data_IF_050384127151
#
_entry.id   IF_050384127151
#
_cell.length_a   1.000
_cell.length_b   1.000
_cell.length_c   1.000
_cell.angle_alpha   90.00
_cell.angle_beta   90.00
_cell.angle_gamma   90.00
#
_symmetry.space_group_name_H-M   'P 1'
#
loop_
_entity.id
_entity.type
_entity.pdbx_description
1 polymer ?
#
# COMPACT_ATOMS: atom_id res chain seq x y z
N UNK A 1 5.92 1.35 7.61
CA UNK A 1 5.51 1.19 6.50
C UNK A 1 5.21 -0.49 6.59
N UNK A 2 6.25 -1.86 6.90
CA UNK A 2 5.59 -2.88 7.02
C UNK A 2 4.87 -3.55 8.10
N UNK A 3 5.02 -3.20 8.91
CA UNK A 3 3.94 -3.67 10.28
C UNK A 3 2.48 -2.97 10.03
N UNK A 4 2.64 -2.04 9.48
CA UNK A 4 0.76 -0.90 8.48
C UNK A 4 0.45 -1.50 7.65
N UNK A 5 0.63 -1.75 6.93
CA UNK A 5 0.21 -2.67 5.61
C UNK A 5 -0.39 -4.10 6.21
N UNK A 6 0.50 -4.85 6.68
CA UNK A 6 0.01 -6.63 7.10
C UNK A 6 -0.68 -6.75 8.31
N UNK A 7 -0.86 -5.79 8.81
CA UNK A 7 -1.41 -5.74 9.87
C UNK A 7 -3.06 -5.42 9.72
N UNK A 8 -3.26 -4.78 8.63
CA UNK A 8 -4.60 -4.79 7.72
C UNK A 8 -4.94 -5.78 6.77
N UNK A 9 -3.93 -6.58 6.37
CA UNK A 9 -4.36 -7.70 5.50
C UNK A 9 -4.04 -9.09 6.70
N UNK A 10 -4.65 -9.33 7.35
CA UNK A 10 -5.36 -10.55 8.39
C UNK A 10 -4.41 -11.41 8.54
N UNK A 11 -3.30 -10.45 8.60
CA UNK A 11 -1.62 -11.98 9.02
C UNK A 11 -1.12 -11.55 10.27
N UNK A 12 -1.30 -11.00 11.09
CA UNK A 12 -0.61 -10.60 12.48
C UNK A 12 0.51 -11.54 12.71
N UNK A 13 -0.31 -13.19 12.86
CA UNK A 13 1.24 -13.66 13.08
C UNK A 13 2.79 -14.00 11.48
N UNK A 14 2.38 -13.18 10.52
CA UNK A 14 3.14 -12.80 10.03
C UNK A 14 4.13 -11.44 10.28
N UNK A 15 3.31 -10.39 10.80
CA UNK A 15 4.07 -9.50 11.29
C UNK A 15 4.81 -9.65 12.81
N UNK A 16 4.43 -10.43 13.50
CA UNK A 16 5.02 -11.33 14.81
C UNK A 16 6.38 -11.69 14.35
N UNK A 17 6.94 -11.76 13.08
CA UNK A 17 8.27 -12.69 12.60
C UNK A 17 10.07 -11.63 13.16
N UNK A 18 9.35 -10.35 13.08
CA UNK A 18 10.69 -9.53 13.75
C UNK A 18 10.75 -8.86 12.14
N UNK A 19 11.03 -7.45 12.53
CA UNK A 19 11.48 -6.33 11.81
C UNK A 19 12.00 -6.46 10.11
N UNK A 20 13.40 -7.55 10.00
CA UNK A 20 13.92 -7.79 8.79
C UNK A 20 12.83 -9.06 7.99
N UNK A 21 12.50 -9.80 8.62
CA UNK A 21 12.00 -10.64 7.58
C UNK A 21 10.78 -10.11 7.36
N UNK A 22 9.76 -9.31 8.26
CA UNK A 22 9.08 -8.05 7.63
C UNK A 22 9.18 -7.55 6.54
N UNK A 23 10.07 -6.48 6.26
CA UNK A 23 10.93 -5.55 5.63
C UNK A 23 10.80 -6.19 4.60
N UNK A 24 11.30 -7.10 4.32
CA UNK A 24 11.65 -8.75 2.94
C UNK A 24 9.70 -8.83 2.50
N UNK A 25 9.63 -9.55 3.34
CA UNK A 25 8.10 -9.79 2.54
C UNK A 25 7.23 -8.59 1.91
N UNK A 26 7.68 -7.08 3.28
CA UNK A 26 6.91 -6.19 2.23
C UNK A 26 7.56 -5.75 1.01
N UNK A 27 8.88 -5.75 0.65
CA UNK A 27 9.53 -5.35 -0.49
C UNK A 27 9.26 -6.42 -1.65
N UNK A 28 8.97 -7.54 -1.12
CA UNK A 28 8.60 -8.65 -1.95
C UNK A 28 6.97 -8.39 -2.73
N UNK A 29 6.25 -7.87 -1.84
CA UNK A 29 4.59 -7.82 -2.08
C UNK A 29 4.72 -6.73 -2.97
N UNK A 30 5.03 -5.67 -2.41
CA UNK A 30 5.41 -4.10 -2.95
C UNK A 30 5.98 -4.03 -4.38
N UNK A 31 6.87 -5.26 -4.90
CA UNK A 31 6.97 -5.24 -6.18
C UNK A 31 6.32 -5.68 -6.87
N UNK A 32 5.62 -7.18 -6.72
CA UNK A 32 4.64 -7.51 -7.47
C UNK A 32 3.46 -6.69 -7.29
N UNK A 33 2.71 -6.28 -6.68
CA UNK A 33 1.83 -5.30 -6.93
C UNK A 33 2.33 -4.35 -7.72
N UNK A 34 3.33 -3.66 -7.44
CA UNK A 34 3.96 -2.51 -8.76
C UNK A 34 3.93 -3.07 -10.16
N UNK A 35 4.44 -4.28 -10.07
CA UNK A 35 4.27 -4.66 -11.67
C UNK A 35 2.84 -5.40 -11.99
N UNK A 36 1.93 -5.70 -11.33
CA UNK A 36 0.50 -5.85 -11.62
C UNK A 36 -0.30 -5.00 -12.35
N UNK A 37 -0.26 -3.34 -11.18
CA UNK A 37 -1.10 -2.35 -11.16
C UNK A 37 -0.02 -1.32 -11.04
N UNK A 38 0.92 -0.55 -11.22
CA UNK A 38 1.50 0.58 -10.75
C UNK A 38 0.46 1.61 -10.95
N UNK A 39 -0.51 1.80 -11.69
CA UNK A 39 -1.93 3.07 -11.41
C UNK A 39 -2.08 3.03 -9.59
N UNK A 40 -1.95 1.97 -9.31
CA UNK A 40 -2.52 1.52 -7.55
C UNK A 40 -1.89 2.32 -6.46
N UNK A 41 -0.49 2.71 -7.13
CA UNK A 41 0.25 3.78 -6.14
C UNK A 41 0.05 5.08 -6.63
N UNK A 42 -0.96 5.63 -6.11
CA UNK A 42 -0.97 6.84 -6.43
C UNK A 42 -1.31 7.54 -5.25
N UNK A 43 -1.87 9.06 -5.38
CA UNK A 43 -2.14 9.79 -4.27
C UNK A 43 -3.13 8.78 -2.73
N UNK A 44 -4.05 8.24 -3.44
CA UNK A 44 -5.03 7.78 -2.47
C UNK A 44 -4.29 6.88 -1.54
N UNK A 45 -3.56 5.69 -2.25
CA UNK A 45 -2.27 4.94 -1.61
C UNK A 45 -1.81 5.75 -0.94
N UNK A 46 -1.18 6.22 -1.33
CA UNK A 46 -0.32 7.64 -0.33
C UNK A 46 -0.88 7.72 1.52
N UNK A 47 -2.08 8.53 0.90
CA UNK A 47 -3.01 8.61 2.31
C UNK A 47 -3.76 8.16 2.87
N UNK A 48 -3.90 6.72 2.46
CA UNK A 48 -4.43 4.95 2.96
C UNK A 48 -3.23 5.18 3.77
N UNK A 49 -2.07 5.26 3.39
CA UNK A 49 -0.49 4.66 4.26
C UNK A 49 -0.26 5.33 5.59
N UNK A 50 -0.06 6.65 5.14
CA UNK A 50 -0.47 7.69 6.59
C UNK A 50 -1.35 7.36 7.61
N UNK A 51 -2.80 7.49 6.76
CA UNK A 51 -3.99 6.96 7.76
C UNK A 51 -3.61 6.00 8.50
N UNK A 52 -3.37 5.09 8.07
CA UNK A 52 -2.59 3.90 8.40
C UNK A 52 -2.01 3.94 9.80
N UNK A 53 -0.86 4.71 9.53
CA UNK A 53 0.47 4.73 10.35
C UNK A 53 -0.36 5.98 11.47
N UNK A 54 -1.24 6.68 11.24
CA UNK A 54 -2.13 7.42 12.48
C UNK A 54 -2.45 6.66 13.72
N UNK A 55 -3.28 5.68 12.69
CA UNK A 55 -4.20 4.19 13.41
C UNK A 55 -2.70 3.59 14.36
N UNK A 56 -2.01 3.29 13.50
CA UNK A 56 -0.85 2.49 14.17
C UNK A 56 -0.42 3.25 15.47
N UNK A 57 0.11 4.60 15.36
CA UNK A 57 0.62 5.02 16.46
C UNK A 57 -0.22 5.18 17.54
N UNK A 58 -1.25 5.53 17.33
CA UNK A 58 -2.43 5.90 17.83
C UNK A 58 -2.64 4.66 19.03
N UNK A 59 -2.84 3.39 18.57
CA UNK A 59 -2.94 2.51 18.66
C UNK A 59 -1.52 2.11 20.29
N UNK A 60 -0.46 2.26 19.83
CA UNK A 60 0.56 1.82 20.29
C UNK A 60 0.95 2.63 21.45
N UNK A 61 0.17 4.30 21.46
CA UNK A 61 0.68 4.97 21.98
C UNK A 61 -0.70 4.47 23.65
N UNK A 62 -1.79 4.63 23.23
CA UNK A 62 -2.77 4.35 24.27
C UNK A 62 -2.70 2.80 25.18
N UNK A 63 -2.30 1.92 24.44
CA UNK A 63 -1.60 0.97 24.78
C UNK A 63 -0.97 1.05 26.23
N UNK A 64 0.06 1.71 25.86
CA UNK A 64 1.05 2.71 27.12
C UNK A 64 0.39 3.49 28.65
N UNK A 65 -0.51 3.92 28.17
CA UNK A 65 -1.23 4.46 28.79
C UNK A 65 -2.51 3.80 30.03
N UNK A 66 -2.50 2.32 29.83
CA UNK A 66 -3.79 1.53 30.07
C UNK A 66 -2.97 0.58 31.41
N UNK A 67 -4.02 0.93 32.43
CA UNK A 67 -3.83 0.51 33.91
C UNK A 67 -3.00 -1.38 33.45
N UNK A 68 -4.00 -1.87 32.57
CA UNK A 68 -3.65 -3.45 32.75
C UNK A 68 -2.21 -3.97 32.12
N UNK A 69 -1.64 -2.80 31.28
CA UNK A 69 -0.82 -2.98 30.55
C UNK A 69 0.68 -3.00 31.64
N UNK A 70 1.00 -4.31 31.56
CA UNK A 70 2.40 -4.52 32.53
C UNK A 70 3.88 -4.49 32.04
N UNK A 71 3.56 -3.60 30.46
CA UNK A 71 5.16 -3.55 29.93
C UNK A 71 5.45 -4.66 28.60
N UNK A 72 4.80 -5.87 28.92
CA UNK A 72 5.11 -6.29 27.97
C UNK A 72 4.12 -6.92 26.76
N UNK A 73 4.86 -7.38 25.85
CA UNK A 73 4.00 -7.89 24.08
C UNK A 73 3.73 -6.68 23.29
N UNK A 74 3.96 -5.69 23.70
CA UNK A 74 3.00 -4.22 23.06
C UNK A 74 2.59 -4.41 21.55
N UNK A 75 4.02 -4.78 20.86
CA UNK A 75 4.02 -4.93 19.12
C UNK A 75 2.95 -6.23 19.12
N UNK A 76 2.81 -6.77 19.66
CA UNK A 76 1.88 -7.92 19.23
C UNK A 76 0.67 -7.84 19.70
N UNK A 77 0.11 -7.15 20.90
CA UNK A 77 -0.87 -6.46 21.43
C UNK A 77 -1.69 -5.64 19.94
N UNK A 78 -0.20 -4.81 19.77
CA UNK A 78 -1.60 -3.30 18.77
C UNK A 78 -1.52 -4.33 17.31
N UNK A 79 -0.73 -5.15 17.18
CA UNK A 79 -0.78 -5.77 15.54
C UNK A 79 -1.83 -6.33 15.67
N UNK A 80 -2.30 -7.36 16.49
CA UNK A 80 -3.06 -8.47 17.15
C UNK A 80 -4.39 -7.59 17.03
N UNK A 81 -4.66 -6.57 17.67
CA UNK A 81 -5.88 -5.45 17.50
C UNK A 81 -6.61 -4.77 16.51
N UNK A 82 -5.54 -4.37 15.83
CA UNK A 82 -5.32 -3.77 14.07
C UNK A 82 -6.08 -4.88 13.49
N UNK A 83 -5.31 -6.33 13.41
CA UNK A 83 -5.64 -7.03 12.72
C UNK A 83 -7.46 -7.93 12.93
N UNK A 84 -7.61 -7.73 14.25
CA UNK A 84 -8.83 -8.56 14.34
C UNK A 84 -10.43 -7.49 14.23
N UNK A 85 -9.99 -6.36 14.45
CA UNK A 85 -10.78 -5.10 13.89
C UNK A 85 -11.31 -5.14 12.36
N UNK A 86 -9.97 -5.16 11.94
CA UNK A 86 -9.69 -5.02 10.16
C UNK A 86 -10.31 -6.01 9.72
N UNK A 87 -10.63 -7.62 10.21
CA UNK A 87 -11.43 -8.83 9.56
C UNK A 87 -12.61 -8.66 10.11
N UNK A 88 -13.00 -8.05 11.63
CA UNK A 88 -14.22 -7.98 11.87
C UNK A 88 -14.89 -6.89 11.03
N UNK A 89 -14.74 -5.92 10.26
CA UNK A 89 -15.34 -4.67 9.99
C UNK A 89 -15.17 -4.97 7.93
N UNK A 90 -14.39 -5.85 7.97
CA UNK A 90 -14.19 -6.89 6.13
C UNK A 90 -15.40 -7.74 6.37
N UNK A 91 -15.41 -8.50 7.30
CA UNK A 91 -16.90 -9.29 7.59
C UNK A 91 -18.25 -8.77 7.51
N UNK A 92 -18.20 -7.61 7.85
CA UNK A 92 -19.53 -6.51 7.65
C UNK A 92 -19.54 -6.31 6.19
N UNK A 93 -18.89 -6.23 5.56
CA UNK A 93 -19.00 -5.82 4.00
C UNK A 93 -18.76 -4.11 4.62
N UNK A 94 -17.83 -3.87 5.80
CA UNK A 94 -17.55 -2.19 5.46
C UNK A 94 -16.38 -1.90 5.55
N UNK A 95 -15.51 -0.57 5.48
CA UNK A 95 -14.15 -0.31 5.44
C UNK A 95 -13.97 1.10 6.08
N UNK A 96 -12.88 1.31 7.28
CA UNK A 96 -12.82 2.54 8.21
C UNK A 96 -12.20 3.12 6.71
N UNK A 97 -12.98 4.73 6.97
CA UNK A 97 -12.92 5.50 6.08
C UNK A 97 -10.97 6.17 6.54
N UNK A 98 -10.37 5.47 4.95
CA UNK A 98 -8.61 6.24 6.00
C UNK A 98 -8.87 7.64 5.10
N UNK A 99 -9.47 8.13 4.46
CA UNK A 99 -9.25 9.49 3.39
C UNK A 99 -9.70 10.40 4.84
N UNK A 100 -10.95 10.35 5.40
CA UNK A 100 -11.30 10.74 6.85
C UNK A 100 -10.12 11.27 7.66
N UNK A 101 -9.35 9.95 7.99
CA UNK A 101 -8.56 10.23 9.11
C UNK A 101 -7.31 11.05 8.45
N UNK A 102 -6.80 11.00 7.19
CA UNK A 102 -5.99 11.52 6.82
C UNK A 102 -6.16 13.04 6.76
N UNK A 103 -7.63 13.54 6.45
CA UNK A 103 -8.11 14.93 6.34
C UNK A 103 -8.04 15.39 8.13
N UNK A 104 -8.27 15.17 9.05
CA UNK A 104 -8.32 15.14 10.17
C UNK A 104 -6.86 15.00 10.94
N UNK A 105 -5.98 13.89 10.08
CA UNK A 105 -4.78 13.27 10.83
C UNK A 105 -4.58 12.83 12.76
N UNK A 106 -6.08 12.56 12.44
CA UNK A 106 -6.03 11.76 13.83
C UNK A 106 -7.57 10.78 13.99
N UNK A 107 -7.44 9.73 14.23
CA UNK A 107 -8.94 8.82 14.72
C UNK A 107 -9.87 9.84 15.75
N UNK A 108 -11.11 9.43 15.60
CA UNK A 108 -12.46 9.82 16.08
C UNK A 108 -12.19 9.11 17.50
N UNK A 109 -12.81 9.55 18.63
CA UNK A 109 -12.83 9.30 20.33
C UNK A 109 -13.34 7.75 19.86
N UNK A 110 -14.45 7.57 19.58
CA UNK A 110 -15.21 6.62 19.46
C UNK A 110 -14.66 5.41 18.56
N UNK A 111 -13.65 5.32 17.75
CA UNK A 111 -12.21 4.61 16.80
C UNK A 111 -11.53 4.39 18.40
N UNK A 112 -10.89 5.68 19.19
CA UNK A 112 -10.09 5.16 19.94
C UNK A 112 -10.50 4.39 20.85
N UNK A 113 -11.89 4.69 21.46
CA UNK A 113 -12.51 3.99 22.39
C UNK A 113 -12.71 2.10 22.27
N UNK A 114 -12.66 1.97 20.81
CA UNK A 114 -13.13 1.21 20.03
C UNK A 114 -11.60 0.23 19.99
N UNK A 115 -10.36 0.52 19.96
CA UNK A 115 -9.68 -0.05 19.85
C UNK A 115 -8.97 -0.41 21.36
N UNK A 116 -9.00 0.82 22.53
CA UNK A 116 -9.15 0.39 23.69
C UNK A 116 -9.49 -0.72 23.97
N UNK A 117 -10.82 -1.09 23.89
CA UNK A 117 -11.32 -2.18 24.27
C UNK A 117 -11.46 -3.73 24.06
N UNK A 118 -11.17 -3.14 21.81
CA UNK A 118 -10.72 -4.69 21.50
C UNK A 118 -9.06 -4.69 21.74
N UNK A 119 -8.11 -4.11 22.44
CA UNK A 119 -6.84 -4.61 22.92
C UNK A 119 -6.52 -4.91 24.04
N UNK A 120 -7.99 -4.45 25.22
CA UNK A 120 -7.71 -5.51 26.60
C UNK A 120 -8.14 -6.46 25.83
N UNK A 121 -9.36 -7.40 25.19
CA UNK A 121 -9.12 -8.10 24.96
C UNK A 121 -8.76 -9.14 24.44
N UNK A 122 -7.66 -8.64 23.63
CA UNK A 122 -6.59 -9.42 22.82
C UNK A 122 -5.50 -9.87 23.41
N UNK A 123 -5.16 -8.49 24.55
CA UNK A 123 -3.75 -8.97 25.58
C UNK A 123 -4.00 -9.86 26.07
N UNK A 124 -5.36 -10.12 26.89
CA UNK A 124 -5.56 -11.39 27.50
C UNK A 124 -5.60 -12.63 26.55
N UNK A 125 -5.85 -12.84 25.45
CA UNK A 125 -6.03 -13.99 24.42
C UNK A 125 -4.66 -14.34 24.19
N UNK A 126 -3.37 -13.26 23.89
CA UNK A 126 -2.79 -14.07 23.47
C UNK A 126 -1.79 -14.14 24.60
N UNK A 127 -1.98 -13.64 25.39
CA UNK A 127 -1.32 -14.20 26.83
C UNK A 127 -2.00 -15.36 27.55
N UNK A 128 -2.76 -15.93 27.08
CA UNK A 128 -3.15 -17.14 27.75
C UNK A 128 -2.56 -18.14 26.55
N UNK A 129 -1.83 -18.60 26.51
CA UNK A 129 -0.95 -19.73 25.70
C UNK A 129 -1.24 -21.27 25.86
N UNK A 130 -1.14 -21.94 24.92
CA UNK A 130 -0.94 -23.65 25.35
C UNK A 130 -0.49 -23.60 26.08
N UNK A 131 -0.14 -24.87 26.89
CA UNK A 131 0.86 -25.55 27.83
C UNK A 131 2.19 -25.66 27.51
N UNK A 132 1.69 -26.15 25.95
CA UNK A 132 3.20 -26.31 25.23
C UNK A 132 4.28 -25.36 24.55
N UNK A 133 3.60 -24.14 24.83
CA UNK A 133 4.30 -22.94 24.32
C UNK A 133 4.17 -21.57 25.72
N UNK A 134 5.16 -21.57 26.76
CA UNK A 134 5.01 -20.56 27.64
C UNK A 134 5.47 -19.18 26.90
N UNK A 135 6.31 -19.47 25.76
CA UNK A 135 6.56 -17.59 25.29
C UNK A 135 5.75 -17.29 24.47
N UNK A 136 4.80 -15.89 24.88
CA UNK A 136 3.67 -15.19 24.44
C UNK A 136 4.44 -14.91 22.56
N UNK A 137 5.40 -14.95 22.48
CA UNK A 137 5.76 -13.81 21.55
C UNK A 137 6.52 -14.88 20.29
N UNK A 138 6.41 -16.23 20.65
CA UNK A 138 6.82 -17.43 19.71
C UNK A 138 5.07 -18.06 19.65
N UNK A 139 4.38 -17.93 20.51
CA UNK A 139 2.86 -18.77 20.16
C UNK A 139 2.15 -17.01 19.40
N UNK A 140 2.04 -15.77 19.29
CA UNK A 140 2.16 -14.88 18.54
C UNK A 140 2.45 -15.42 16.97
N UNK A 141 3.61 -15.65 16.61
CA UNK A 141 3.83 -15.92 15.25
C UNK A 141 3.32 -17.40 14.92
N UNK A 142 2.22 -18.32 15.04
CA UNK A 142 1.69 -19.33 15.34
C UNK A 142 0.40 -19.05 14.25
N UNK A 143 0.24 -19.74 13.41
CA UNK A 143 -1.31 -19.42 12.74
C UNK A 143 -2.40 -19.78 13.96
N UNK A 144 -2.51 -20.93 14.92
CA UNK A 144 -3.02 -20.87 15.95
C UNK A 144 -3.70 -19.64 16.79
N UNK A 145 -2.94 -18.98 17.23
CA UNK A 145 -2.72 -17.79 17.90
C UNK A 145 -4.14 -16.95 16.93
N UNK A 146 -3.64 -16.83 15.77
CA UNK A 146 -4.35 -16.09 15.17
C UNK A 146 -5.81 -16.65 14.49
N UNK A 147 -6.13 -18.09 15.06
CA UNK A 147 -7.43 -18.69 15.16
C UNK A 147 -8.14 -18.60 16.48
N UNK A 148 -7.24 -18.57 17.33
CA UNK A 148 -7.95 -18.28 18.66
C UNK A 148 -8.52 -17.11 18.50
N UNK A 149 -7.73 -15.93 18.21
CA UNK A 149 -8.37 -13.90 18.40
C UNK A 149 -9.32 -14.21 17.34
N UNK A 150 -8.95 -14.70 16.27
CA UNK A 150 -10.86 -14.59 15.38
C UNK A 150 -11.82 -15.55 15.80
N UNK A 151 -11.72 -16.21 16.38
CA UNK A 151 -12.86 -16.68 17.25
C UNK A 151 -13.48 -16.35 18.11
N UNK A 152 -12.29 -15.35 18.87
CA UNK A 152 -13.53 -13.92 19.57
C UNK A 152 -13.79 -13.20 19.40
N UNK A 153 -15.45 -13.02 19.54
CA UNK A 153 -16.19 -12.46 19.26
C UNK A 153 -17.01 -11.08 20.33
N UNK A 154 -17.16 -10.01 19.59
CA UNK A 154 -17.57 -8.62 20.53
C UNK A 154 -18.28 -7.55 19.82
N UNK A 155 -19.33 -7.21 19.93
CA UNK A 155 -20.12 -5.98 19.11
C UNK A 155 -19.57 -4.83 19.19
N UNK A 156 -19.22 -4.33 18.27
CA UNK A 156 -19.01 -3.29 18.08
C UNK A 156 -20.09 -1.88 18.54
N UNK A 157 -19.78 -0.58 18.92
CA UNK A 157 -20.06 0.11 19.36
C UNK A 157 -21.28 0.70 17.65
N UNK A 158 -22.47 0.91 17.82
CA UNK A 158 -23.51 1.66 17.08
C UNK A 158 -22.75 2.87 16.37
N UNK A 159 -22.25 3.17 17.40
CA UNK A 159 -21.83 4.87 17.06
C UNK A 159 -19.85 4.80 15.95
N UNK A 160 -19.21 3.65 16.61
CA UNK A 160 -18.45 3.08 15.85
C UNK A 160 -18.80 2.68 14.41
N UNK A 161 -19.86 1.77 14.23
CA UNK A 161 -20.24 1.58 12.88
C UNK A 161 -20.67 2.51 12.18
N UNK A 162 -21.20 3.19 12.74
CA UNK A 162 -21.80 4.96 11.38
C UNK A 162 -20.68 5.74 11.16
N UNK A 163 -19.71 5.33 11.41
CA UNK A 163 -18.06 6.16 10.77
C UNK A 163 -17.33 5.11 9.93
N UNK A 164 -18.07 3.94 9.45
CA UNK A 164 -17.56 3.18 8.41
C UNK A 164 -18.59 3.46 7.45
N UNK A 165 -17.49 3.25 6.32
CA UNK A 165 -17.75 3.36 4.57
C UNK A 165 -18.04 2.04 4.09
N UNK A 166 -18.87 1.92 3.60
CA UNK A 166 -19.81 0.69 2.67
C UNK A 166 -18.23 -0.07 1.83
N UNK A 167 -18.30 -1.05 1.49
CA UNK A 167 -17.20 -1.50 0.62
C UNK A 167 -16.99 -0.90 -0.73
N UNK A 168 -17.94 -1.05 -1.43
CA UNK A 168 -18.49 -0.69 -2.64
C UNK A 168 -18.38 0.62 -2.70
N UNK A 169 -18.42 1.92 -1.24
CA UNK A 169 -18.00 3.02 -1.58
C UNK A 169 -16.41 3.27 -2.00
N UNK A 170 -15.98 2.34 -1.03
CA UNK A 170 -14.35 2.60 -1.08
C UNK A 170 -13.62 2.15 -2.23
N UNK A 171 -14.23 0.88 -2.85
CA UNK A 171 -13.92 0.67 -4.34
C UNK A 171 -14.58 1.28 -5.19
N UNK A 172 -15.47 2.08 -5.41
CA UNK A 172 -15.75 3.34 -6.18
C UNK A 172 -14.49 4.19 -6.19
N UNK A 173 -14.07 4.73 -4.92
CA UNK A 173 -13.19 5.93 -5.02
C UNK A 173 -12.05 4.87 -5.14
N UNK A 174 -11.81 3.90 -5.02
CA UNK A 174 -10.16 3.27 -5.63
C UNK A 174 -10.33 3.39 -6.81
N UNK A 175 -11.13 2.59 -7.63
CA UNK A 175 -11.39 2.77 -8.80
C UNK A 175 -11.04 4.10 -9.46
N UNK A 176 -11.91 5.21 -9.18
CA UNK A 176 -11.36 6.56 -9.65
C UNK A 176 -10.43 7.66 -9.20
N UNK A 177 -9.23 6.81 -8.02
CA UNK A 177 -8.18 7.70 -7.75
C UNK A 177 -6.96 6.36 -8.85
N UNK A 178 -7.60 5.18 -9.39
CA UNK A 178 -6.90 4.75 -10.57
C UNK A 178 -7.02 5.66 -11.77
N UNK A 179 -8.11 5.94 -12.50
CA UNK A 179 -8.36 6.75 -13.16
C UNK A 179 -8.00 7.87 -13.25
N UNK A 180 -7.25 8.92 -12.53
CA UNK A 180 -7.13 10.01 -12.23
C UNK A 180 -5.45 10.05 -12.25
N UNK A 181 -4.96 8.89 -11.88
CA UNK A 181 -3.13 8.51 -11.87
C UNK A 181 -2.82 8.04 -13.49
N UNK A 182 -3.89 7.26 -14.08
CA UNK A 182 -3.72 7.24 -15.42
C UNK A 182 -3.72 8.26 -16.27
N UNK A 183 -4.92 9.14 -16.30
CA UNK A 183 -4.50 10.23 -16.95
C UNK A 183 -3.30 11.16 -16.24
N UNK A 184 -2.91 11.11 -15.27
CA UNK A 184 -1.47 12.15 -15.20
C UNK A 184 -0.12 11.61 -15.38
N UNK A 185 0.00 10.12 -15.48
CA UNK A 185 0.65 9.45 -15.94
C UNK A 185 0.73 9.51 -17.85
N UNK A 186 -0.30 9.85 -18.08
CA UNK A 186 -0.21 9.94 -19.86
C UNK A 186 0.07 11.79 -20.03
N UNK A 187 -0.62 12.77 -19.55
CA UNK A 187 0.13 14.13 -19.50
C UNK A 187 1.47 14.26 -19.34
N UNK A 188 2.11 13.43 -18.09
CA UNK A 188 3.54 13.50 -17.84
C UNK A 188 4.33 12.75 -18.81
N UNK A 189 4.15 11.72 -19.69
CA UNK A 189 4.82 10.99 -20.55
C UNK A 189 4.77 12.02 -21.82
N UNK A 190 3.56 12.78 -22.12
CA UNK A 190 3.45 13.75 -23.31
C UNK A 190 4.35 14.75 -23.01
N UNK A 191 4.24 15.42 -21.76
CA UNK A 191 5.10 16.35 -21.56
C UNK A 191 6.36 16.23 -21.67
N UNK A 192 6.79 15.00 -21.45
CA UNK A 192 8.63 14.23 -21.47
C UNK A 192 8.49 14.25 -23.01
N UNK A 193 8.30 13.96 -23.57
CA UNK A 193 8.64 13.72 -25.24
C UNK A 193 8.29 14.82 -25.67
N UNK A 194 7.47 15.67 -25.42
CA UNK A 194 7.18 17.08 -25.88
C UNK A 194 8.89 17.80 -25.55
N UNK A 195 8.94 17.86 -24.34
CA UNK A 195 10.40 18.45 -23.50
C UNK A 195 12.06 17.80 -23.88
N UNK A 196 11.77 16.78 -24.17
CA UNK A 196 13.07 16.12 -25.09
C UNK A 196 13.11 16.75 -26.35
N UNK A 197 12.30 16.91 -27.02
CA UNK A 197 12.02 17.63 -28.65
C UNK A 197 12.85 16.89 -29.30
N UNK A 198 12.65 17.02 -31.26
CA UNK A 198 12.55 16.18 -32.25
C UNK A 198 13.87 16.06 -32.23
N UNK A 199 15.12 16.75 -32.12
CA UNK A 199 16.62 16.60 -32.55
C UNK A 199 16.97 15.41 -31.20
N UNK A 200 16.74 15.64 -30.08
CA UNK A 200 17.21 14.36 -29.23
C UNK A 200 16.59 13.08 -29.83
N UNK A 201 14.98 13.09 -30.17
CA UNK A 201 14.56 11.86 -30.74
C UNK A 201 15.21 10.58 -31.53
N UNK A 202 15.62 11.91 -32.08
CA UNK A 202 16.84 11.63 -33.69
C UNK A 202 18.11 10.97 -33.25
N UNK A 203 18.66 11.55 -32.22
CA UNK A 203 19.70 10.84 -31.26
C UNK A 203 19.67 9.63 -30.75
N UNK A 204 18.23 9.64 -30.39
CA UNK A 204 18.08 8.06 -29.45
C UNK A 204 17.65 7.46 -30.49
N UNK A 205 16.85 7.52 -31.80
CA UNK A 205 16.66 6.77 -32.82
C UNK A 205 18.50 6.35 -33.88
N UNK A 206 19.09 6.97 -33.31
CA UNK A 206 20.45 6.51 -34.08
C UNK A 206 21.29 5.65 -33.25
N UNK A 207 20.90 6.05 -32.12
CA UNK A 207 22.08 5.47 -30.91
C UNK A 207 21.38 3.76 -31.27
N UNK A 208 19.74 3.73 -31.09
CA UNK A 208 19.58 2.58 -31.00
C UNK A 208 19.33 2.09 -32.22
N UNK A 209 19.40 2.14 -33.33
CA UNK A 209 19.57 1.52 -34.52
C UNK A 209 21.30 0.63 -34.71
N UNK A 210 22.24 2.02 -34.45
CA UNK A 210 23.14 1.59 -34.76
C UNK A 210 23.77 0.45 -33.67
N UNK A 211 23.12 0.15 -32.33
CA UNK A 211 23.52 -0.18 -31.53
C UNK A 211 22.65 -1.97 -31.11
N UNK A 212 21.76 -1.74 -32.42
CA UNK A 212 20.71 -2.87 -32.91
C UNK A 212 19.35 -3.54 -31.72
N UNK A 213 19.64 -2.08 -31.23
CA UNK A 213 18.28 -2.11 -29.54
C UNK A 213 16.77 -1.88 -29.74
N UNK A 214 16.63 -1.52 -31.40
CA UNK A 214 15.14 -1.49 -31.56
C UNK A 214 14.42 -2.10 -32.35
N UNK A 215 13.34 -2.62 -32.24
CA UNK A 215 12.01 -3.87 -33.23
C UNK A 215 11.97 -2.85 -34.68
N UNK A 216 11.04 -3.15 -35.18
CA UNK A 216 10.46 -2.62 -36.44
C UNK A 216 9.18 -1.68 -35.71
N UNK A 217 8.93 -1.78 -34.36
CA UNK A 217 7.56 -1.39 -33.35
C UNK A 217 8.32 0.20 -33.05
N UNK A 218 9.20 0.05 -32.73
CA UNK A 218 10.25 0.92 -31.68
C UNK A 218 10.27 1.65 -33.02
N UNK A 219 10.95 1.19 -33.73
CA UNK A 219 11.51 2.18 -35.05
C UNK A 219 10.47 3.42 -35.45
N UNK A 220 9.02 2.74 -35.38
CA UNK A 220 7.57 3.11 -36.30
C UNK A 220 7.11 4.56 -35.19
N UNK A 221 7.42 4.25 -34.01
CA UNK A 221 7.06 4.91 -32.96
C UNK A 221 7.93 5.78 -32.55
N UNK A 222 9.51 5.68 -32.77
CA UNK A 222 10.57 6.61 -32.81
C UNK A 222 9.98 7.71 -33.69
N UNK A 223 10.10 7.01 -34.96
CA UNK A 223 9.89 8.01 -36.00
C UNK A 223 8.19 9.29 -36.14
N UNK A 224 8.17 9.15 -35.03
CA UNK A 224 6.89 9.76 -34.80
C UNK A 224 7.12 11.66 -34.11
N UNK A 225 8.23 10.58 -32.91
CA UNK A 225 9.04 11.52 -32.18
C UNK A 225 9.38 12.68 -33.01
N UNK A 226 10.63 11.91 -33.89
CA UNK A 226 11.02 12.92 -34.60
C UNK A 226 10.22 13.96 -35.81
N UNK A 227 9.25 13.95 -35.52
CA UNK A 227 8.73 15.00 -36.56
C UNK A 227 8.22 15.60 -35.56
N UNK A 228 7.83 15.93 -34.70
CA UNK A 228 7.71 17.14 -33.95
C UNK A 228 8.40 18.21 -34.23
N UNK A 229 7.73 19.19 -34.11
CA UNK A 229 6.35 19.63 -33.53
C UNK A 229 4.97 19.24 -34.94
N UNK A 230 5.52 18.62 -36.30
CA UNK A 230 4.60 18.23 -37.36
C UNK A 230 3.87 17.16 -37.31
N UNK A 231 4.14 16.63 -36.40
CA UNK A 231 3.10 15.30 -35.90
C UNK A 231 3.78 15.24 -34.56
N UNK A 232 2.76 14.70 -34.09
CA UNK A 232 2.49 14.73 -32.17
C UNK A 232 2.32 13.18 -32.40
N UNK A 233 2.93 12.51 -31.23
CA UNK A 233 2.78 11.30 -30.69
C UNK A 233 1.49 10.66 -30.06
N UNK A 234 0.41 10.07 -29.99
CA UNK A 234 -0.47 10.07 -29.40
C UNK A 234 -0.04 9.75 -27.94
N UNK A 235 -0.87 9.39 -26.72
CA UNK A 235 -0.54 9.34 -25.32
C UNK A 235 0.17 7.69 -25.14
N UNK A 236 -0.39 7.09 -25.52
CA UNK A 236 -0.02 5.21 -25.95
C UNK A 236 1.14 5.35 -26.73
N UNK A 237 1.51 6.27 -27.87
CA UNK A 237 2.96 6.25 -28.20
C UNK A 237 3.81 7.25 -27.44
N UNK A 238 3.45 8.18 -26.47
CA UNK A 238 4.35 8.94 -25.60
C UNK A 238 4.64 7.91 -24.51
N UNK A 239 3.78 6.85 -23.59
CA UNK A 239 3.76 6.20 -22.85
C UNK A 239 4.69 4.74 -23.30
N UNK A 240 5.06 4.82 -24.31
CA UNK A 240 5.94 3.83 -25.36
C UNK A 240 7.09 4.31 -25.67
N UNK A 241 7.23 5.41 -26.05
CA UNK A 241 8.78 6.32 -26.06
C UNK A 241 9.37 6.32 -24.59
N UNK A 242 8.58 6.79 -23.59
CA UNK A 242 9.48 6.42 -22.11
C UNK A 242 9.79 5.47 -21.76
N UNK A 243 9.32 4.43 -21.60
CA UNK A 243 9.61 2.82 -21.55
C UNK A 243 10.70 2.51 -22.64
N UNK A 244 10.78 2.77 -23.73
CA UNK A 244 11.93 2.32 -24.85
C UNK A 244 13.21 3.44 -24.48
N UNK A 245 12.91 4.07 -23.68
CA UNK A 245 14.08 5.44 -23.56
C UNK A 245 14.45 4.84 -21.78
N UNK A 246 14.20 3.93 -21.05
CA UNK A 246 14.71 3.30 -19.98
C UNK A 246 15.46 2.52 -20.32
N UNK A 247 15.01 1.80 -21.37
CA UNK A 247 15.26 0.29 -22.00
C UNK A 247 17.08 0.56 -22.85
N UNK A 248 16.63 2.40 -23.41
CA UNK A 248 18.08 2.35 -23.79
C UNK A 248 19.37 3.13 -23.04
N UNK A 249 18.60 3.05 -21.69
CA UNK A 249 19.41 4.02 -20.84
C UNK A 249 20.45 2.76 -20.23
N UNK A 250 19.87 1.95 -20.11
CA UNK A 250 20.02 0.41 -19.34
C UNK A 250 20.87 0.12 -20.32
N UNK A 251 20.77 0.28 -21.13
CA UNK A 251 21.88 -0.16 -22.54
C UNK A 251 23.14 0.82 -23.09
N UNK A 252 23.39 2.04 -21.94
CA UNK A 252 24.18 2.73 -22.19
C UNK A 252 24.21 4.26 -22.98
N UNK A 253 23.27 4.63 -23.37
CA UNK A 253 22.87 5.85 -23.69
C UNK A 253 22.38 6.51 -22.33
N UNK A 254 22.93 8.10 -22.79
CA UNK A 254 23.24 9.38 -21.94
C UNK A 254 22.62 10.45 -22.89
N UNK A 255 21.74 10.63 -22.27
CA UNK A 255 20.88 11.99 -22.56
C UNK A 255 21.76 13.16 -21.84
N UNK A 256 22.65 14.08 -22.64
CA UNK A 256 22.81 15.15 -22.52
C UNK A 256 22.14 16.51 -23.14
#
# INVERSE_FOLDING_TARGET
>A
MYKYENAGENCPHTVSRGAQKNFAAFASDIGKKWDRDEAHFNELYFKHVVARTIVFRTTEKMIMKQSWYGGGYRANIVVYTIAWLAEKVSLMKMAVDFLKIWEKQTISDTFYKTLEDVSYQIQQIITDTPASISNVTEWCKKDGCWLKVKAFDMDLSKVFLAELIGIDERDAVEKDAKKVQKVDDGITCQKMVLEIGPEKWKEISKFGVLNKHLSEKDMGILQVAVKIPYRIPSESQCKYLMKLLIRLKEEGFQLN
#
